data_IF_760661806742
#
_entry.id   IF_760661806742
#
_cell.length_a   1.000
_cell.length_b   1.000
_cell.length_c   1.000
_cell.angle_alpha   90.00
_cell.angle_beta   90.00
_cell.angle_gamma   90.00
#
_symmetry.space_group_name_H-M   'P 1'
#
loop_
_entity.id
_entity.type
_entity.pdbx_description
1 polymer ?
#
# COMPACT_ATOMS: atom_id res chain seq x y z
N UNK A 1 -40.90 37.32 -37.26
CA UNK A 1 -40.54 35.84 -37.39
C UNK A 1 -39.45 35.46 -37.07
N UNK A 2 -38.82 34.77 -36.16
CA UNK A 2 -37.70 34.47 -35.79
C UNK A 2 -37.09 32.81 -35.23
N UNK A 3 -35.98 32.80 -36.42
CA UNK A 3 -36.18 31.18 -36.73
C UNK A 3 -34.98 30.91 -35.24
N UNK A 4 -35.32 29.67 -34.62
CA UNK A 4 -34.52 29.11 -34.09
C UNK A 4 -33.22 28.71 -34.30
N UNK A 5 -32.46 29.11 -33.37
CA UNK A 5 -31.04 28.51 -34.30
C UNK A 5 -30.70 27.34 -33.54
N UNK A 6 -30.26 26.31 -34.47
CA UNK A 6 -30.31 24.83 -34.37
C UNK A 6 -28.88 24.34 -33.41
N UNK A 7 -29.39 24.16 -32.70
CA UNK A 7 -28.28 23.67 -31.33
C UNK A 7 -27.81 22.48 -31.65
N UNK A 8 -26.66 22.23 -32.87
CA UNK A 8 -26.11 21.49 -33.33
C UNK A 8 -24.16 22.06 -32.69
N UNK A 9 -23.10 21.33 -31.91
CA UNK A 9 -22.28 21.33 -31.40
C UNK A 9 -21.72 21.84 -30.31
N UNK A 10 -22.73 21.43 -29.51
CA UNK A 10 -21.85 20.90 -27.81
C UNK A 10 -22.38 19.71 -27.69
N UNK A 11 -21.13 18.42 -28.81
CA UNK A 11 -20.66 17.71 -27.46
C UNK A 11 -20.54 17.98 -26.05
N UNK A 12 -20.98 17.79 -25.18
CA UNK A 12 -21.03 17.53 -23.95
C UNK A 12 -20.01 16.49 -23.72
N UNK A 13 -18.44 16.96 -23.68
CA UNK A 13 -17.55 16.06 -23.22
C UNK A 13 -17.98 14.97 -21.99
N UNK A 14 -18.74 13.97 -22.20
CA UNK A 14 -19.15 13.17 -21.21
C UNK A 14 -17.74 12.62 -21.10
N UNK A 15 -17.09 12.26 -19.96
CA UNK A 15 -16.39 10.98 -19.40
C UNK A 15 -14.93 12.02 -18.71
N UNK A 16 -15.34 11.77 -17.46
CA UNK A 16 -14.43 11.55 -16.14
C UNK A 16 -15.37 12.44 -14.79
N UNK A 17 -16.26 11.54 -14.42
CA UNK A 17 -16.21 11.23 -12.94
C UNK A 17 -14.54 10.55 -12.48
N UNK A 18 -14.52 11.69 -12.39
CA UNK A 18 -13.15 11.77 -11.14
C UNK A 18 -13.85 10.68 -10.66
N UNK A 19 -14.06 9.37 -10.57
CA UNK A 19 -14.23 8.42 -9.65
C UNK A 19 -12.95 8.32 -8.29
N UNK A 20 -13.16 8.61 -7.82
CA UNK A 20 -11.94 9.25 -6.77
C UNK A 20 -11.92 7.35 -6.22
N UNK A 21 -11.06 6.61 -6.87
CA UNK A 21 -10.85 5.45 -6.67
C UNK A 21 -10.48 5.06 -5.04
N UNK A 22 -11.17 4.33 -4.44
CA UNK A 22 -10.97 4.07 -2.89
C UNK A 22 -9.30 4.01 -2.92
N UNK A 23 -8.52 4.19 -1.70
CA UNK A 23 -7.07 4.30 -1.51
C UNK A 23 -7.10 2.78 -1.27
N UNK A 24 -8.13 1.34 -0.93
CA UNK A 24 -8.70 -0.11 -0.56
C UNK A 24 -8.14 -0.47 -1.97
N UNK A 25 -8.84 -0.13 -2.84
CA UNK A 25 -9.44 -0.63 -4.84
C UNK A 25 -7.90 -0.66 -5.25
N UNK A 26 -6.56 1.09 -5.02
CA UNK A 26 -5.62 1.05 -5.33
C UNK A 26 -4.49 0.21 -4.56
N UNK A 27 -4.80 -0.48 -3.46
CA UNK A 27 -3.81 -1.34 -3.01
C UNK A 27 -4.06 -2.38 -3.22
N UNK A 28 -5.26 -3.00 -3.87
CA UNK A 28 -5.46 -4.40 -4.12
C UNK A 28 -4.58 -4.97 -5.62
N UNK A 29 -4.14 -3.51 -6.12
CA UNK A 29 -3.51 -3.90 -7.62
C UNK A 29 -2.34 -4.07 -7.07
N UNK A 30 -1.77 -3.87 -6.32
CA UNK A 30 0.05 -3.95 -6.12
C UNK A 30 0.39 -4.84 -5.52
N UNK A 31 -0.40 -5.81 -6.19
CA UNK A 31 0.81 -7.30 -5.19
C UNK A 31 2.10 -8.03 -5.96
N UNK A 32 2.90 -7.66 -6.06
CA UNK A 32 4.14 -8.29 -5.89
C UNK A 32 4.45 -9.97 -5.16
N UNK A 33 4.72 -10.81 -5.63
CA UNK A 33 4.96 -12.42 -5.23
C UNK A 33 5.59 -12.48 -3.92
N UNK A 34 4.70 -12.65 -3.19
CA UNK A 34 5.96 -12.61 -1.59
C UNK A 34 6.16 -14.07 -1.65
N UNK A 35 7.56 -14.05 -0.99
CA UNK A 35 8.27 -15.87 -0.73
C UNK A 35 7.34 -15.83 0.92
N UNK A 36 6.47 -17.16 0.38
CA UNK A 36 5.69 -17.42 1.29
C UNK A 36 6.63 -17.97 3.05
N UNK A 37 7.64 -18.65 2.33
CA UNK A 37 8.31 -19.14 3.92
C UNK A 37 8.35 -17.69 5.19
N UNK A 38 9.65 -16.47 4.75
CA UNK A 38 9.63 -15.54 5.45
C UNK A 38 8.27 -15.33 5.74
N UNK A 39 7.69 -14.92 4.75
CA UNK A 39 6.16 -14.39 5.24
C UNK A 39 5.27 -15.16 6.85
N UNK A 40 5.15 -16.59 6.57
CA UNK A 40 4.67 -17.05 7.68
C UNK A 40 5.26 -17.39 9.43
N UNK A 41 6.63 -16.78 8.91
CA UNK A 41 7.38 -16.76 10.18
C UNK A 41 7.40 -15.29 10.33
N UNK A 42 6.99 -14.11 9.78
CA UNK A 42 6.76 -13.08 9.89
C UNK A 42 4.93 -12.79 10.35
N UNK A 43 4.02 -13.30 9.97
CA UNK A 43 2.88 -13.71 10.78
C UNK A 43 2.80 -14.15 12.14
N UNK A 44 3.62 -14.94 12.24
CA UNK A 44 3.39 -15.75 13.15
C UNK A 44 4.26 -15.00 14.51
N UNK A 45 5.22 -13.71 14.08
CA UNK A 45 6.00 -13.14 15.06
C UNK A 45 5.28 -11.75 15.46
N UNK A 46 4.25 -11.20 14.47
CA UNK A 46 3.74 -10.14 14.70
C UNK A 46 2.03 -10.27 15.49
N UNK A 47 1.83 -11.89 15.17
CA UNK A 47 0.60 -12.49 15.64
C UNK A 47 0.77 -12.75 17.23
N UNK A 48 2.44 -13.11 17.66
CA UNK A 48 2.30 -13.50 19.08
C UNK A 48 2.44 -11.88 19.89
N UNK A 49 2.83 -10.77 19.19
CA UNK A 49 3.17 -9.87 19.59
C UNK A 49 1.76 -8.64 19.81
N UNK A 50 0.79 -9.01 18.54
CA UNK A 50 -0.37 -8.14 18.90
C UNK A 50 -1.46 -9.12 19.94
N UNK A 51 -1.03 -10.27 20.04
CA UNK A 51 -1.70 -11.43 21.12
C UNK A 51 -1.21 -11.00 22.97
N UNK A 52 0.21 -10.76 22.67
CA UNK A 52 0.63 -10.21 23.67
C UNK A 52 0.45 -8.91 24.26
N UNK A 53 0.08 -7.98 23.37
CA UNK A 53 -0.37 -6.27 23.42
C UNK A 53 -1.22 -6.05 22.40
N UNK A 54 -1.97 -5.99 23.09
CA UNK A 54 -3.40 -5.37 22.22
C UNK A 54 -3.88 -3.72 21.49
N UNK A 55 -2.83 -3.23 22.44
CA UNK A 55 -2.39 -1.58 21.91
C UNK A 55 -1.38 -1.38 20.75
N UNK A 56 -0.61 -2.37 20.57
CA UNK A 56 0.08 -2.28 19.62
C UNK A 56 0.01 -1.57 18.39
N UNK A 57 0.45 -0.37 18.06
CA UNK A 57 0.30 0.53 17.05
C UNK A 57 0.80 0.35 15.45
N UNK A 58 0.37 1.34 14.43
CA UNK A 58 0.46 0.80 13.15
C UNK A 58 2.78 0.86 13.06
N UNK A 59 2.56 1.85 13.69
CA UNK A 59 4.52 1.81 14.02
C UNK A 59 4.98 0.81 14.44
N UNK A 60 5.27 0.16 15.60
CA UNK A 60 5.24 -1.06 16.12
C UNK A 60 5.32 -1.91 15.09
N UNK A 61 3.96 -2.42 14.20
CA UNK A 61 4.09 -3.38 13.46
C UNK A 61 4.95 -3.11 12.59
N UNK A 62 4.84 -1.81 11.65
CA UNK A 62 6.27 -1.87 10.35
C UNK A 62 7.84 -2.24 10.99
N UNK A 63 7.78 -1.91 12.61
CA UNK A 63 9.18 -1.86 13.11
C UNK A 63 9.36 -3.79 13.25
N UNK A 64 8.80 -4.16 13.21
CA UNK A 64 8.10 -5.65 13.63
C UNK A 64 8.62 -6.37 12.28
N UNK A 65 8.21 -5.71 11.31
CA UNK A 65 8.26 -6.30 9.66
C UNK A 65 9.63 -5.81 9.35
N UNK A 66 10.60 -4.66 9.46
CA UNK A 66 11.96 -4.01 9.19
C UNK A 66 12.65 -4.55 9.73
N UNK A 67 12.28 -5.06 11.04
CA UNK A 67 13.49 -5.38 12.04
C UNK A 67 13.17 -7.05 11.64
N UNK A 68 12.79 -7.70 10.65
CA UNK A 68 12.10 -9.25 11.07
C UNK A 68 13.91 -9.85 9.91
N UNK A 69 14.25 -10.66 10.92
CA UNK A 69 15.40 -11.45 10.45
C UNK A 69 15.60 -12.65 10.29
N UNK A 70 16.01 -13.24 9.04
CA UNK A 70 15.22 -14.81 9.23
C UNK A 70 16.83 -15.86 9.55
N UNK A 71 16.90 -16.55 9.39
CA UNK A 71 18.01 -17.81 10.08
C UNK A 71 19.41 -17.45 9.70
N UNK A 72 19.43 -16.76 8.27
CA UNK A 72 20.88 -16.67 7.31
C UNK A 72 21.21 -15.04 7.59
N UNK A 73 20.13 -14.51 8.57
CA UNK A 73 20.58 -12.72 8.75
C UNK A 73 20.16 -12.21 7.86
N UNK A 74 19.52 -12.28 6.80
CA UNK A 74 18.99 -11.36 5.47
C UNK A 74 17.32 -10.78 6.35
N UNK A 75 17.32 -9.26 5.84
CA UNK A 75 16.09 -8.98 5.83
C UNK A 75 14.92 -8.61 4.85
N UNK A 76 14.34 -9.65 4.65
CA UNK A 76 13.33 -9.90 3.14
C UNK A 76 12.32 -8.40 3.54
N UNK A 77 11.42 -8.12 4.45
CA UNK A 77 10.91 -6.87 4.48
C UNK A 77 11.17 -5.80 4.86
N UNK A 78 12.79 -5.88 4.88
CA UNK A 78 12.98 -4.13 5.21
C UNK A 78 12.99 -3.25 4.12
N UNK A 79 13.22 -3.50 2.79
CA UNK A 79 12.74 -2.42 1.49
C UNK A 79 11.43 -2.30 1.41
N UNK A 80 11.41 -0.97 1.40
CA UNK A 80 10.31 -0.09 1.51
C UNK A 80 9.08 -0.70 0.68
N UNK A 81 9.67 -0.72 -0.85
CA UNK A 81 8.96 -1.53 -1.60
C UNK A 81 8.00 -2.82 -1.21
N UNK A 82 8.80 -3.02 -0.68
CA UNK A 82 7.75 -4.60 -0.51
C UNK A 82 7.04 -4.48 0.96
N UNK A 83 6.88 -3.33 1.49
CA UNK A 83 6.31 -2.55 3.09
C UNK A 83 4.45 -3.42 2.42
N UNK A 84 3.75 -2.25 1.48
CA UNK A 84 2.90 -2.26 0.99
C UNK A 84 1.99 -3.81 0.80
N UNK A 85 3.01 -4.44 0.06
CA UNK A 85 2.26 -5.55 -0.47
C UNK A 85 2.23 -6.98 0.93
N UNK A 86 3.21 -6.53 1.51
CA UNK A 86 3.55 -7.71 3.06
C UNK A 86 2.06 -7.12 4.03
N UNK A 87 2.14 -6.23 4.27
CA UNK A 87 1.07 -5.79 5.06
C UNK A 87 -0.53 -6.09 4.51
N UNK A 88 -0.42 -6.35 3.71
CA UNK A 88 -1.78 -6.38 2.49
C UNK A 88 -2.03 -8.14 3.11
N UNK A 89 -1.21 -8.27 2.67
CA UNK A 89 -1.21 -10.12 3.04
C UNK A 89 -1.57 -10.71 4.06
N UNK A 90 -0.46 -9.56 5.37
CA UNK A 90 -1.06 -10.01 7.10
C UNK A 90 -2.40 -10.04 7.13
N UNK A 91 -2.85 -8.42 6.45
CA UNK A 91 -4.54 -8.13 6.89
C UNK A 91 -5.21 -9.08 6.50
N UNK A 92 -4.78 -9.81 5.19
CA UNK A 92 -5.41 -11.08 4.34
C UNK A 92 -5.88 -12.16 5.34
N UNK A 93 -4.57 -12.93 5.75
CA UNK A 93 -4.49 -13.87 7.15
C UNK A 93 -4.86 -13.57 8.50
N UNK A 94 -5.16 -12.28 8.74
CA UNK A 94 -5.54 -11.74 10.15
C UNK A 94 -6.99 -11.88 9.99
N UNK A 95 -7.27 -11.52 8.99
CA UNK A 95 -8.78 -11.62 8.34
C UNK A 95 -9.33 -12.72 8.07
N UNK A 96 -8.80 -14.11 7.74
CA UNK A 96 -8.52 -15.19 7.84
C UNK A 96 -8.88 -16.09 9.20
N UNK A 97 -7.72 -15.81 9.66
CA UNK A 97 -8.39 -15.99 11.33
C UNK A 97 -9.51 -15.18 11.76
N UNK A 98 -9.90 -14.75 11.46
CA UNK A 98 -11.40 -14.15 12.22
C UNK A 98 -10.85 -12.78 13.13
N UNK A 99 -9.38 -12.30 12.77
CA UNK A 99 -9.04 -11.26 13.35
C UNK A 99 -9.62 -9.91 13.17
N UNK A 100 -10.56 -9.80 12.11
CA UNK A 100 -11.03 -8.87 11.55
C UNK A 100 -11.44 -7.69 12.44
N UNK A 101 -12.47 -7.76 13.58
CA UNK A 101 -13.02 -7.21 14.66
C UNK A 101 -12.40 -6.92 15.98
N UNK A 102 -10.47 -7.55 15.57
CA UNK A 102 -9.19 -7.29 16.50
C UNK A 102 -8.95 -5.60 16.45
N UNK A 103 -8.08 -5.07 17.36
CA UNK A 103 -8.14 -3.54 17.74
C UNK A 103 -6.57 -3.45 16.24
N UNK A 104 -6.29 -4.67 16.48
CA UNK A 104 -4.93 -4.86 15.75
C UNK A 104 -5.22 -4.56 14.00
N UNK A 105 -6.48 -4.40 13.47
CA UNK A 105 -6.85 -4.25 12.58
C UNK A 105 -7.05 -3.46 11.87
N UNK A 106 -7.48 -2.39 12.74
CA UNK A 106 -7.50 -1.02 12.20
C UNK A 106 -5.66 -0.31 12.12
N UNK A 107 -4.76 -0.72 13.20
CA UNK A 107 -3.61 -0.93 13.28
C UNK A 107 -2.62 -1.42 11.97
N UNK A 108 -2.70 -2.36 11.59
CA UNK A 108 -2.51 -3.00 10.23
C UNK A 108 -2.75 -2.12 9.12
N UNK A 109 -4.46 -2.06 9.10
CA UNK A 109 -4.77 -0.88 7.62
C UNK A 109 -4.16 0.47 7.79
N UNK A 110 -3.44 0.65 9.15
CA UNK A 110 -2.74 2.51 9.36
C UNK A 110 -1.63 2.35 8.74
N UNK A 111 -0.92 0.51 9.17
CA UNK A 111 0.25 1.08 8.57
C UNK A 111 0.66 0.43 6.89
N UNK A 112 -0.80 0.01 6.49
CA UNK A 112 -0.30 -0.23 5.23
C UNK A 112 -1.10 1.19 4.22
N UNK A 113 -1.72 1.47 4.79
CA UNK A 113 -1.80 3.68 4.15
C UNK A 113 -0.65 4.42 4.36
N UNK A 114 -0.16 4.03 5.25
CA UNK A 114 1.42 4.70 5.47
C UNK A 114 2.99 4.32 4.85
N UNK A 115 3.14 2.82 4.29
CA UNK A 115 3.73 2.38 3.73
C UNK A 115 3.51 2.53 2.14
N UNK A 116 2.10 2.92 2.03
CA UNK A 116 1.67 3.27 0.43
C UNK A 116 1.62 4.95 0.56
N UNK A 117 1.27 5.56 1.07
CA UNK A 117 1.98 7.20 1.15
C UNK A 117 3.36 6.84 0.54
N UNK A 118 4.45 6.41 1.83
CA UNK A 118 5.56 6.34 1.87
C UNK A 118 6.44 5.74 0.25
N UNK A 119 5.82 4.57 -0.01
CA UNK A 119 5.83 4.23 -1.97
C UNK A 119 5.25 5.41 -2.84
N UNK A 120 4.14 5.83 -2.97
CA UNK A 120 4.40 6.96 -4.14
C UNK A 120 5.12 8.08 -3.75
N UNK A 121 5.59 8.61 -2.85
CA UNK A 121 6.60 9.86 -2.66
C UNK A 121 8.22 9.52 -2.74
N UNK A 122 8.09 7.72 -2.30
CA UNK A 122 9.39 7.62 -3.01
C UNK A 122 9.57 7.31 -4.70
N UNK A 123 8.70 6.72 -5.39
CA UNK A 123 8.71 6.61 -6.67
C UNK A 123 8.58 7.71 -7.43
N UNK A 124 7.54 8.88 -7.28
CA UNK A 124 7.74 10.09 -7.68
C UNK A 124 9.39 11.19 -7.25
N UNK A 125 10.04 10.75 -6.04
CA UNK A 125 11.20 11.07 -5.98
C UNK A 125 12.37 10.86 -7.12
N UNK A 126 12.26 9.40 -7.03
CA UNK A 126 13.25 8.45 -8.45
C UNK A 126 12.56 8.88 -9.72
N UNK A 127 11.59 8.97 -9.65
CA UNK A 127 11.45 9.53 -11.35
C UNK A 127 11.42 10.75 -11.39
N UNK A 128 11.87 11.79 -10.53
CA UNK A 128 12.08 13.54 -10.67
C UNK A 128 13.67 13.06 -11.04
N UNK A 129 14.28 12.20 -10.03
CA UNK A 129 15.98 11.92 -10.07
C UNK A 129 16.49 11.41 -11.39
N UNK A 130 15.84 10.57 -12.26
CA UNK A 130 15.35 10.11 -13.33
C UNK A 130 15.63 10.55 -14.35
N UNK A 131 14.53 11.70 -14.41
CA UNK A 131 14.26 12.73 -15.78
C UNK A 131 15.54 13.81 -15.71
N UNK A 132 16.09 14.15 -14.04
CA UNK A 132 16.94 15.19 -14.31
C UNK A 132 18.60 14.37 -14.14
N UNK A 133 18.80 13.13 -14.44
CA UNK A 133 20.00 12.28 -15.11
C UNK A 133 19.67 12.49 -16.96
N UNK A 134 19.01 12.71 -17.50
CA UNK A 134 18.62 12.89 -19.06
C UNK A 134 19.46 14.08 -18.59
N UNK A 135 20.39 14.22 -18.86
CA UNK A 135 21.39 15.43 -19.12
C UNK A 135 20.43 16.26 -20.55
N UNK A 136 20.82 17.40 -20.08
CA UNK A 136 19.67 19.03 -21.02
C UNK A 136 21.54 18.75 -21.50
N UNK A 137 21.60 19.05 -22.82
CA UNK A 137 22.88 19.80 -23.18
C UNK A 137 22.99 21.08 -23.27
N UNK A 138 23.03 21.79 -22.43
CA UNK A 138 23.41 23.27 -22.56
C UNK A 138 24.63 23.56 -21.61
#
# INVERSE_FOLDING_TARGET
MTMPISMRDYVSAGGADDAVVPIAQRLGSMTEEIDKKPFDALYALMKAHWEANSSIDAQALIDLMVEFTKDDGTKPFAPISTHTSTLMEIMMRAKADGGEDLPVYKELYAAQVYSFAGNIVLENFVQAMLVREEYEPW
#
